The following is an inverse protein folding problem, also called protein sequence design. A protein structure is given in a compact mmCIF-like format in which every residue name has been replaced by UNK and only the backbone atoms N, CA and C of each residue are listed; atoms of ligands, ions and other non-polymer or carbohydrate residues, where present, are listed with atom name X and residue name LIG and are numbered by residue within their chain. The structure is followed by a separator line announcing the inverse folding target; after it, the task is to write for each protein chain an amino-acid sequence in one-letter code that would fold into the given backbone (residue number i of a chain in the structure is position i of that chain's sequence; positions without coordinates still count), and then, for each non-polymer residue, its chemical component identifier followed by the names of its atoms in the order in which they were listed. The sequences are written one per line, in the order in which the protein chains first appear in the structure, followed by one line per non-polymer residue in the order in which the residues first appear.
data_IF_336203619629
#
_entry.id   IF_336203619629
#
_cell.length_a   1.000
_cell.length_b   1.000
_cell.length_c   1.000
_cell.angle_alpha   90.00
_cell.angle_beta   90.00
_cell.angle_gamma   90.00
#
_symmetry.space_group_name_H-M   'P 1'
#
loop_
_entity.id
_entity.type
_entity.pdbx_description
1 polymer ?
#
# COMPACT_ATOMS: atom_id res chain seq x y z
N UNK A 1 29.25 -1.60 4.88
CA UNK A 1 28.53 -1.72 5.27
C UNK A 1 28.42 -2.92 6.33
N UNK A 2 28.65 -3.07 7.42
CA UNK A 2 28.74 -4.04 8.87
C UNK A 2 27.75 -5.13 8.29
N UNK A 3 28.10 -6.62 8.39
CA UNK A 3 26.94 -7.67 8.48
C UNK A 3 26.42 -7.41 10.28
N UNK A 4 26.84 -6.54 11.11
CA UNK A 4 26.05 -6.52 12.61
C UNK A 4 25.16 -4.94 12.47
N UNK A 5 25.60 -3.90 11.15
CA UNK A 5 24.56 -3.33 10.95
C UNK A 5 23.10 -3.61 10.32
N UNK A 6 23.56 -4.62 9.51
CA UNK A 6 22.18 -5.11 8.69
C UNK A 6 21.46 -6.01 9.75
N UNK A 7 22.23 -6.68 10.49
CA UNK A 7 21.23 -7.37 11.44
C UNK A 7 20.44 -6.86 12.61
N UNK A 8 21.33 -5.82 12.81
CA UNK A 8 20.38 -4.72 14.20
C UNK A 8 19.74 -3.84 13.23
N UNK A 9 19.51 -3.91 11.82
CA UNK A 9 18.55 -3.06 11.03
C UNK A 9 17.33 -3.98 11.27
N UNK A 10 17.48 -5.05 11.22
CA UNK A 10 16.16 -6.09 10.56
C UNK A 10 15.65 -6.10 12.47
N UNK A 11 16.54 -6.34 12.87
CA UNK A 11 16.18 -6.14 14.75
C UNK A 11 14.93 -5.27 15.28
N UNK A 12 15.65 -4.05 14.61
CA UNK A 12 14.96 -2.40 15.20
C UNK A 12 13.67 -2.52 14.17
N UNK A 13 13.83 -3.28 12.97
CA UNK A 13 12.24 -3.12 12.03
C UNK A 13 11.31 -3.89 12.56
N UNK A 14 11.94 -5.59 12.87
CA UNK A 14 11.22 -6.28 13.88
C UNK A 14 10.12 -5.71 15.23
N UNK A 15 10.89 -4.66 16.04
CA UNK A 15 10.67 -4.15 17.04
C UNK A 15 9.69 -3.10 16.97
N UNK A 16 10.06 -2.51 15.78
CA UNK A 16 8.68 -1.60 15.39
C UNK A 16 7.52 -1.86 14.49
N UNK A 17 7.48 -3.37 14.37
CA UNK A 17 6.43 -3.74 13.91
C UNK A 17 5.25 -4.45 15.08
N UNK A 18 6.33 -4.86 16.28
CA UNK A 18 5.16 -4.79 17.39
C UNK A 18 5.11 -3.55 17.55
N UNK A 19 5.09 -2.92 18.02
CA UNK A 19 4.95 -1.57 18.46
C UNK A 19 3.87 -0.97 17.61
N UNK A 20 4.35 -0.94 16.57
CA UNK A 20 2.78 -0.82 15.55
C UNK A 20 1.55 -1.64 15.46
N UNK A 21 1.92 -2.75 15.99
CA UNK A 21 0.78 -3.71 16.04
C UNK A 21 0.36 -3.53 17.67
N UNK A 22 0.87 -3.00 18.06
CA UNK A 22 0.40 -2.84 19.73
C UNK A 22 -0.52 -1.17 19.73
N UNK A 23 0.10 -0.63 18.29
CA UNK A 23 -0.53 0.88 18.92
C UNK A 23 -0.04 1.94 19.09
N UNK A 24 1.41 1.46 19.73
CA UNK A 24 2.43 2.32 20.28
C UNK A 24 3.35 2.89 18.24
N UNK A 25 2.49 4.21 18.08
CA UNK A 25 3.18 4.28 16.48
C UNK A 25 4.19 5.46 16.81
N UNK A 26 4.11 6.42 17.32
CA UNK A 26 5.10 6.98 17.54
C UNK A 26 6.20 6.48 17.66
N UNK A 27 6.36 4.97 18.87
CA UNK A 27 7.55 4.49 19.43
C UNK A 27 8.09 3.71 17.77
N UNK A 28 6.92 3.33 16.95
CA UNK A 28 6.83 2.42 16.38
C UNK A 28 8.22 3.18 15.22
N UNK A 29 7.56 4.75 14.25
CA UNK A 29 8.28 5.64 13.77
C UNK A 29 9.43 5.64 14.13
N UNK A 30 9.87 6.00 15.33
CA UNK A 30 11.65 5.69 16.19
C UNK A 30 12.24 4.95 15.32
N UNK A 31 11.55 3.72 15.78
CA UNK A 31 12.49 2.37 15.54
C UNK A 31 12.53 2.19 14.20
N UNK A 32 11.57 2.27 13.01
CA UNK A 32 11.87 2.50 11.87
C UNK A 32 12.60 3.19 11.39
N UNK A 33 12.88 4.37 11.66
CA UNK A 33 13.83 5.67 11.62
C UNK A 33 15.27 5.20 11.93
N UNK A 34 15.38 4.49 12.65
CA UNK A 34 16.64 3.95 13.43
C UNK A 34 16.93 2.34 12.39
N UNK A 35 16.35 1.33 12.18
CA UNK A 35 16.52 0.64 10.99
C UNK A 35 17.37 1.47 9.81
N UNK A 36 16.11 2.38 8.96
CA UNK A 36 16.85 2.91 8.04
C UNK A 36 18.01 3.81 8.03
N UNK A 37 18.30 3.94 9.19
CA UNK A 37 19.78 4.82 9.27
C UNK A 37 20.81 3.69 9.25
N UNK A 38 20.78 2.57 9.96
CA UNK A 38 21.64 1.61 9.74
C UNK A 38 21.57 1.38 8.43
N UNK A 39 20.34 0.50 7.57
CA UNK A 39 20.18 0.02 6.46
C UNK A 39 18.82 -0.05 5.90
N UNK A 40 18.90 1.20 4.69
CA UNK A 40 17.73 1.01 4.34
C UNK A 40 17.10 0.29 3.68
N UNK A 41 15.80 -0.08 3.35
CA UNK A 41 15.17 -0.96 3.24
C UNK A 41 13.56 -0.53 2.19
N UNK A 42 13.24 -1.21 1.19
CA UNK A 42 11.94 -0.56 0.79
C UNK A 42 10.95 -1.04 1.76
N UNK A 43 11.42 -2.16 2.13
CA UNK A 43 10.10 -2.24 3.29
C UNK A 43 10.14 -2.05 4.35
N UNK A 44 10.92 -1.14 5.08
CA UNK A 44 10.97 -0.40 6.04
C UNK A 44 10.25 1.05 5.95
N UNK A 45 10.63 1.83 5.32
CA UNK A 45 10.13 2.50 4.31
C UNK A 45 8.49 2.91 4.14
N UNK A 46 8.19 1.60 3.24
CA UNK A 46 6.60 1.25 3.31
C UNK A 46 6.10 1.04 4.44
N UNK A 47 7.07 0.21 5.42
CA UNK A 47 6.25 0.35 7.05
C UNK A 47 5.90 1.54 7.41
N UNK A 48 7.28 2.67 7.67
CA UNK A 48 7.00 3.83 7.87
C UNK A 48 5.95 5.00 7.54
N UNK A 49 5.58 4.75 5.83
CA UNK A 49 4.48 4.76 5.11
C UNK A 49 3.19 4.54 6.02
N UNK A 50 2.40 3.67 6.28
CA UNK A 50 1.67 2.78 6.56
C UNK A 50 1.78 3.43 8.58
N UNK A 51 2.63 3.42 9.21
CA UNK A 51 2.38 4.02 10.14
C UNK A 51 1.81 5.36 10.01
N UNK A 52 2.65 6.51 9.57
CA UNK A 52 2.29 7.63 9.20
C UNK A 52 0.90 7.74 8.98
N UNK A 53 0.47 6.72 8.10
CA UNK A 53 -1.27 6.65 7.24
C UNK A 53 -2.06 6.66 8.69
N UNK A 54 -2.03 5.75 9.58
CA UNK A 54 -2.66 5.55 10.71
C UNK A 54 -2.48 7.08 11.47
N UNK A 55 -1.80 7.95 11.65
CA UNK A 55 -1.80 8.99 12.54
C UNK A 55 -2.84 9.82 11.61
N UNK A 56 -3.18 9.75 10.25
CA UNK A 56 -3.72 10.34 9.34
C UNK A 56 -3.05 11.72 8.76
N UNK A 57 -1.54 11.12 8.80
CA UNK A 57 -0.17 11.80 8.03
C UNK A 57 0.01 11.26 6.42
N UNK A 58 -1.16 11.40 5.57
CA UNK A 58 -1.12 10.95 4.17
C UNK A 58 0.21 11.66 3.46
N UNK A 59 0.10 12.81 3.18
CA UNK A 59 0.82 13.51 2.32
C UNK A 59 3.04 12.56 2.82
N UNK A 60 2.90 12.48 4.53
CA UNK A 60 4.34 12.21 4.94
C UNK A 60 4.00 10.82 4.47
N UNK A 61 3.07 9.58 4.77
CA UNK A 61 3.37 8.29 4.15
C UNK A 61 3.29 8.23 2.63
N UNK A 62 2.76 8.94 1.89
CA UNK A 62 3.07 9.36 0.24
C UNK A 62 4.62 9.51 0.09
N UNK A 63 4.95 10.36 0.68
CA UNK A 63 6.42 10.72 0.55
C UNK A 63 7.85 9.44 1.06
N UNK A 64 6.93 8.75 2.42
CA UNK A 64 7.68 7.15 2.38
C UNK A 64 7.70 6.44 1.06
N UNK A 65 6.65 6.18 1.14
CA UNK A 65 6.80 4.76 0.16
C UNK A 65 7.07 5.75 -1.54
N UNK A 66 6.76 7.00 -1.47
CA UNK A 66 8.23 7.06 -2.83
C UNK A 66 9.94 6.96 -2.24
N UNK A 67 10.10 7.45 -0.94
CA UNK A 67 11.39 6.49 -0.73
C UNK A 67 11.37 4.99 -0.91
N UNK A 68 10.70 4.43 -0.37
CA UNK A 68 10.91 2.64 -1.01
C UNK A 68 10.78 2.57 -2.05
N UNK A 69 10.51 3.33 -3.27
CA UNK A 69 10.43 2.92 -4.43
C UNK A 69 12.18 3.29 -5.08
N UNK A 70 12.49 4.07 -4.46
CA UNK A 70 13.62 4.55 -4.88
C UNK A 70 14.43 3.66 -4.21
N UNK A 71 14.59 2.84 -3.03
CA UNK A 71 15.37 2.03 -2.22
C UNK A 71 15.32 0.59 -3.55
N UNK A 72 14.07 0.36 -3.54
CA UNK A 72 13.71 -0.96 -4.56
C UNK A 72 12.56 -0.79 -5.14
N UNK A 73 12.44 -0.55 -6.72
CA UNK A 73 11.33 -0.48 -7.63
C UNK A 73 10.48 -1.12 -8.31
N UNK A 74 10.74 -2.60 -7.80
CA UNK A 74 10.44 -4.03 -7.99
C UNK A 74 9.29 -4.24 -7.20
N UNK A 75 9.24 -3.39 -6.05
CA UNK A 75 8.49 -3.85 -4.73
C UNK A 75 7.22 -3.12 -5.09
N UNK A 76 6.29 -3.77 -5.38
CA UNK A 76 4.79 -3.76 -5.62
C UNK A 76 3.93 -2.50 -4.08
N UNK A 77 4.47 -3.05 -3.12
CA UNK A 77 3.68 -2.45 -2.23
C UNK A 77 3.22 -1.40 -2.02
N UNK A 78 4.85 -0.53 -1.98
CA UNK A 78 4.76 1.12 -2.06
C UNK A 78 4.17 1.80 -3.08
N UNK A 79 3.77 1.22 -4.41
CA UNK A 79 2.96 1.68 -5.71
C UNK A 79 1.48 1.78 -5.26
N UNK A 80 0.93 0.44 -4.64
CA UNK A 80 -0.41 0.08 -4.22
C UNK A 80 -0.72 1.33 -3.07
N UNK A 81 -0.02 1.31 -2.12
CA UNK A 81 -0.25 2.04 -0.68
C UNK A 81 -0.25 3.72 -1.33
N UNK A 82 0.75 3.88 -2.36
CA UNK A 82 0.42 5.35 -2.84
C UNK A 82 -0.82 5.77 -3.14
N UNK A 83 -1.01 4.82 -4.37
CA UNK A 83 -2.57 4.58 -5.06
C UNK A 83 -3.84 4.38 -3.86
N UNK A 84 -3.39 4.29 -2.65
CA UNK A 84 -4.64 3.90 -1.35
C UNK A 84 -4.88 5.09 -1.03
N UNK A 85 -3.34 5.72 -0.55
CA UNK A 85 -3.91 6.97 0.34
C UNK A 85 -3.83 8.38 -0.62
N UNK A 86 -3.75 8.41 -2.04
CA UNK A 86 -4.21 9.21 -3.05
C UNK A 86 -5.95 9.02 -3.07
N UNK A 87 -6.69 7.47 -2.98
CA UNK A 87 -8.08 7.72 -2.88
C UNK A 87 -8.76 8.20 -1.86
N UNK A 88 -7.70 8.30 -0.47
CA UNK A 88 -8.35 8.35 0.69
C UNK A 88 -8.03 10.42 0.79
N UNK A 89 -7.35 10.72 -0.03
CA UNK A 89 -7.35 11.99 -0.27
C UNK A 89 -8.42 12.60 -1.09
N UNK A 90 -9.11 11.52 -2.05
CA UNK A 90 -10.51 12.14 -2.86
C UNK A 90 -9.11 12.33 -4.11
N UNK A 91 -8.33 12.13 -4.70
CA UNK A 91 -7.61 12.26 -5.60
C UNK A 91 -7.28 11.01 -6.68
N UNK A 92 -8.06 10.68 -7.10
CA UNK A 92 -8.80 9.44 -7.85
C UNK A 92 -7.81 9.40 -9.42
N UNK A 93 -7.70 10.26 -9.89
CA UNK A 93 -7.32 10.68 -10.94
C UNK A 93 -5.85 10.61 -11.16
N UNK A 94 -4.91 10.40 -10.00
CA UNK A 94 -3.79 10.67 -10.07
C UNK A 94 -3.51 9.18 -9.09
N UNK A 95 -4.56 8.90 -8.64
CA UNK A 95 -4.18 7.07 -7.94
C UNK A 95 -3.90 5.59 -8.76
N UNK A 96 -4.84 6.05 -10.45
CA UNK A 96 -4.51 5.56 -11.01
C UNK A 96 -3.34 4.50 -11.81
N UNK A 97 -2.59 5.87 -12.38
CA UNK A 97 -1.08 5.24 -12.75
C UNK A 97 0.34 4.56 -11.51
N UNK A 98 -0.41 5.06 -10.32
CA UNK A 98 0.42 4.47 -9.04
C UNK A 98 -0.09 3.10 -8.97
N UNK A 99 -1.37 2.76 -9.17
CA UNK A 99 -2.21 1.12 -8.75
C UNK A 99 -1.65 0.25 -10.49
N UNK A 100 -1.74 0.87 -11.02
CA UNK A 100 -0.87 -0.22 -12.64
C UNK A 100 0.15 -0.10 -12.56
N UNK A 101 1.26 0.64 -11.58
CA UNK A 101 2.30 0.04 -12.30
C UNK A 101 2.80 -0.91 -11.08
N UNK A 102 1.47 -1.07 -9.69
CA UNK A 102 1.89 -2.22 -8.45
C UNK A 102 0.94 -3.27 -9.18
N UNK A 103 0.57 -3.39 -10.15
CA UNK A 103 -0.47 -4.78 -10.76
C UNK A 103 0.67 -5.18 -11.90
N UNK A 104 1.66 -4.08 -12.42
CA UNK A 104 2.92 -4.61 -12.96
C UNK A 104 4.18 -4.56 -12.73
N UNK A 105 4.05 -4.75 -11.21
CA UNK A 105 5.56 -4.78 -10.16
C UNK A 105 6.11 -6.75 -10.74
N UNK A 106 7.13 -6.48 -10.47
CA UNK A 106 7.77 -8.24 -10.30
C UNK A 106 7.70 -8.75 -9.05
N UNK A 107 7.69 -7.78 -7.93
CA UNK A 107 7.93 -7.94 -6.32
C UNK A 107 7.00 -7.83 -5.77
N UNK A 108 5.94 -8.85 -5.66
CA UNK A 108 4.21 -8.39 -4.99
C UNK A 108 3.72 -9.88 -4.65
N UNK A 109 2.93 -10.09 -3.47
CA UNK A 109 2.74 -10.94 -3.22
C UNK A 109 0.64 -10.75 -3.15
N UNK A 110 0.51 -9.37 -2.96
CA UNK A 110 -0.99 -9.20 -2.88
C UNK A 110 -1.38 -8.74 -4.20
N UNK A 111 -1.48 -8.73 -5.00
CA UNK A 111 -1.84 -8.34 -6.28
C UNK A 111 -3.57 -8.09 -6.55
N UNK A 112 -4.44 -8.71 -5.44
CA UNK A 112 -5.65 -8.33 -5.28
C UNK A 112 -5.85 -6.52 -4.63
N UNK A 113 -4.68 -6.03 -4.08
CA UNK A 113 -5.55 -5.20 -3.39
C UNK A 113 -5.15 -4.03 -4.64
N UNK A 114 -4.05 -4.12 -5.39
CA UNK A 114 -4.09 -2.69 -6.72
C UNK A 114 -5.41 -3.23 -7.15
N UNK A 115 -5.68 -4.09 -7.45
CA UNK A 115 -6.98 -4.53 -8.71
C UNK A 115 -8.02 -4.02 -8.00
N UNK A 116 -8.32 -4.23 -6.98
CA UNK A 116 -9.40 -3.83 -5.88
C UNK A 116 -9.54 -2.31 -5.95
N UNK A 117 -8.43 -1.93 -5.51
CA UNK A 117 -8.05 -0.03 -5.78
C UNK A 117 -8.52 0.22 -6.31
N UNK A 118 -7.94 -0.42 -7.87
CA UNK A 118 -8.09 0.41 -9.23
C UNK A 118 -9.91 -0.11 -9.45
N UNK A 119 -10.51 -0.44 -9.15
CA UNK A 119 -11.68 -0.70 -9.23
C UNK A 119 -12.43 0.68 -8.49
N UNK A 120 -12.20 0.97 -7.51
CA UNK A 120 -12.39 2.00 -6.81
C UNK A 120 -12.42 3.54 -7.08
N UNK A 121 -11.46 3.42 -8.06
CA UNK A 121 -10.67 4.59 -8.62
C UNK A 121 -11.86 4.42 -10.02
N UNK A 122 -12.11 3.72 -10.73
CA UNK A 122 -13.02 3.13 -11.86
C UNK A 122 -14.19 4.01 -11.38
N UNK A 123 -14.52 3.65 -10.17
CA UNK A 123 -16.32 3.53 -9.87
C UNK A 123 -15.98 4.93 -9.55
N UNK A 124 -15.27 5.70 -8.71
CA UNK A 124 -15.31 7.51 -8.38
C UNK A 124 -15.34 8.03 -9.53
N UNK A 125 -14.60 7.61 -10.96
CA UNK A 125 -14.63 8.46 -12.22
C UNK A 125 -15.80 7.68 -13.11
N UNK A 126 -16.75 7.22 -12.62
CA UNK A 126 -17.52 6.58 -13.35
C UNK A 126 -17.58 5.33 -14.50
N UNK A 127 -16.55 5.04 -14.65
CA UNK A 127 -15.97 4.07 -15.41
C UNK A 127 -16.38 2.83 -14.93
N UNK A 128 -17.72 2.68 -14.93
CA UNK A 128 -18.68 1.05 -13.85
C UNK A 128 -18.13 0.15 -15.13
N UNK A 129 -18.16 -0.45 -16.15
CA UNK A 129 -17.90 -1.18 -16.66
C UNK A 129 -16.08 -1.80 -16.34
N UNK A 130 -15.19 -0.90 -16.45
CA UNK A 130 -14.00 -1.25 -15.91
C UNK A 130 -13.60 -1.44 -14.70
N UNK A 131 -14.55 -0.70 -13.58
CA UNK A 131 -14.90 -0.85 -12.61
C UNK A 131 -14.89 -2.64 -11.89
N UNK A 132 -15.63 -2.76 -12.98
CA UNK A 132 -16.57 -4.71 -12.91
C UNK A 132 -15.18 -5.29 -12.96
N UNK A 133 -14.49 -5.28 -14.17
CA UNK A 133 -13.39 -6.00 -14.31
C UNK A 133 -12.44 -5.98 -13.59
N UNK A 134 -11.99 -4.82 -12.77
CA UNK A 134 -11.06 -4.90 -11.70
C UNK A 134 -11.78 -5.55 -10.55
N UNK A 135 -12.58 -5.64 -9.96
CA UNK A 135 -12.87 -5.98 -8.86
C UNK A 135 -13.08 -7.52 -9.61
N UNK A 136 -13.80 -8.52 -10.32
CA UNK A 136 -13.16 -9.42 -11.35
C UNK A 136 -12.08 -10.01 -10.84
N UNK A 137 -10.97 -9.24 -11.59
CA UNK A 137 -9.62 -9.69 -11.48
C UNK A 137 -9.11 -10.08 -9.66
N UNK A 138 -9.72 -8.93 -8.59
CA UNK A 138 -9.59 -8.83 -7.18
C UNK A 138 -9.90 -10.18 -6.91
N UNK A 139 -10.80 -11.24 -7.29
CA UNK A 139 -11.49 -11.97 -7.16
C UNK A 139 -11.44 -13.32 -7.76
N UNK A 140 -10.72 -13.33 -8.56
CA UNK A 140 -9.99 -13.97 -9.70
C UNK A 140 -8.23 -14.97 -8.83
N UNK A 141 -7.93 -13.81 -8.01
CA UNK A 141 -6.66 -14.04 -7.21
C UNK A 141 -6.74 -14.18 -5.71
N UNK A 142 -8.03 -13.34 -5.64
CA UNK A 142 -8.60 -14.19 -3.79
C UNK A 142 -10.01 -14.08 -3.88
N UNK A 143 -10.38 -14.89 -3.91
CA UNK A 143 -11.81 -15.51 -4.30
C UNK A 143 -12.60 -15.09 -3.00
N UNK A 144 -11.62 -14.79 -1.52
CA UNK A 144 -12.78 -14.69 -0.18
C UNK A 144 -12.69 -13.07 0.25
N UNK A 145 -12.12 -12.05 -0.77
CA UNK A 145 -11.89 -10.78 -0.46
C UNK A 145 -13.46 -10.23 -0.88
N UNK A 146 -13.40 -9.99 0.80
CA UNK A 146 -15.10 -9.31 0.68
C UNK A 146 -15.12 -8.03 0.21
N UNK A 147 -14.13 -7.19 0.73
CA UNK A 147 -14.29 -5.63 -0.17
C UNK A 147 -14.61 -5.79 -1.52
N UNK A 148 -14.11 -6.79 -2.37
CA UNK A 148 -14.32 -7.01 -3.95
C UNK A 148 -15.96 -7.57 -4.14
N UNK A 149 -16.49 -8.61 -3.23
CA UNK A 149 -17.47 -8.92 -2.98
C UNK A 149 -18.79 -7.81 -3.08
N UNK A 150 -18.00 -6.94 -2.07
CA UNK A 150 -19.40 -5.74 -1.82
C UNK A 150 -19.83 -5.47 -2.46
N UNK A 151 -18.01 -5.05 -3.53
CA UNK A 151 -18.48 -3.34 -4.21
C UNK A 151 -19.08 -4.06 -5.98
N UNK A 152 -18.95 -5.10 -5.91
CA UNK A 152 -19.79 -5.91 -7.66
C UNK A 152 -21.02 -5.99 -6.82
N UNK A 153 -21.81 -5.85 -5.92
CA UNK A 153 -22.63 -6.12 -5.31
C UNK A 153 -23.30 -4.70 -5.56
N UNK A 154 -22.68 -3.58 -4.96
CA UNK A 154 -23.05 -2.58 -4.89
C UNK A 154 -23.22 -1.67 -6.22
N UNK A 155 -22.22 -2.21 -7.55
CA UNK A 155 -22.32 -1.67 -9.04
C UNK A 155 -23.36 -2.45 -9.72
N UNK A 156 -23.73 -3.94 -9.13
CA UNK A 156 -25.22 -4.24 -9.39
C UNK A 156 -26.25 -3.51 -9.48
N UNK A 157 -25.98 -3.17 -8.15
CA UNK A 157 -27.74 -1.90 -7.97
C UNK A 157 -27.38 -0.62 -8.93
N UNK A 158 -26.34 0.05 -8.76
CA UNK A 158 -26.16 0.81 -9.66
C UNK A 158 -26.53 0.83 -11.26
N UNK A 159 -26.40 -0.37 -11.72
CA UNK A 159 -26.46 -0.09 -13.45
C UNK A 159 -27.62 -0.35 -14.01
N UNK A 160 -28.78 -1.22 -12.77
CA UNK A 160 -29.99 -2.12 -13.43
C UNK A 160 -31.04 -0.82 -13.74
#
# INVERSE_FOLDING_TARGET
MSAQNYELAIELFQKAYQLQMQGELELAIEFYKRSIELHPTAEAHTFLGWTYRHQGKLDEAIAECEKAIAVDPTLGNPYNDIGAYLIEQGRYEEAGPWLEKAIASKRYEAYHYPWYNLGRVCLATDQYSRARECFRKALEIEPRYRPAEEALDRLRRLVQ
#
